data_IF_907598115961
#
_entry.id   IF_907598115961
#
_cell.length_a   1.000
_cell.length_b   1.000
_cell.length_c   1.000
_cell.angle_alpha   90.00
_cell.angle_beta   90.00
_cell.angle_gamma   90.00
#
_symmetry.space_group_name_H-M   'P 1'
#
loop_
_entity.id
_entity.type
_entity.pdbx_description
1 polymer ?
#
# COMPACT_ATOMS: atom_id res chain seq x y z
N UNK A 1 77.22 -0.30 -28.38
CA UNK A 1 75.83 0.84 -27.64
C UNK A 1 74.54 -0.37 -27.49
N UNK A 2 74.10 -0.68 -26.52
CA UNK A 2 73.27 -1.47 -26.00
C UNK A 2 71.95 -0.60 -25.14
N UNK A 3 71.47 0.44 -25.28
CA UNK A 3 70.80 1.17 -24.56
C UNK A 3 69.39 0.17 -24.12
N UNK A 4 69.22 0.14 -22.57
CA UNK A 4 68.41 -0.69 -22.04
C UNK A 4 66.80 0.27 -21.57
N UNK A 5 66.21 0.14 -22.27
CA UNK A 5 64.95 1.24 -21.42
C UNK A 5 63.95 0.00 -20.25
N UNK A 6 63.83 0.98 -19.09
CA UNK A 6 63.31 0.35 -18.38
C UNK A 6 61.67 0.91 -18.19
N UNK A 7 60.87 0.15 -18.78
CA UNK A 7 59.39 0.91 -18.44
C UNK A 7 58.92 0.89 -17.02
N UNK A 8 58.58 1.52 -16.66
CA UNK A 8 57.90 1.82 -15.28
C UNK A 8 56.20 1.39 -15.46
N UNK A 9 55.77 0.17 -15.01
CA UNK A 9 54.69 0.22 -14.91
C UNK A 9 53.50 0.71 -14.11
N UNK A 10 53.08 1.65 -13.84
CA UNK A 10 52.13 2.28 -12.50
C UNK A 10 51.04 1.65 -12.29
N UNK A 11 50.98 0.66 -11.53
CA UNK A 11 49.34 -0.07 -10.94
C UNK A 11 48.23 1.22 -10.50
N UNK A 12 47.46 1.87 -11.66
CA UNK A 12 46.58 2.11 -11.10
C UNK A 12 45.37 1.15 -9.69
N UNK A 13 45.64 1.50 -8.33
CA UNK A 13 44.73 0.77 -7.47
C UNK A 13 43.40 1.42 -7.61
N UNK A 14 42.81 0.80 -8.03
CA UNK A 14 41.17 0.68 -8.25
C UNK A 14 40.54 0.72 -6.79
N UNK A 15 40.15 1.50 -5.91
CA UNK A 15 39.53 0.94 -4.85
C UNK A 15 38.05 0.90 -4.94
N UNK A 16 38.27 -0.65 -4.77
CA UNK A 16 37.08 -0.97 -4.83
C UNK A 16 35.55 -0.86 -3.09
N UNK A 17 34.94 0.05 -3.48
CA UNK A 17 34.16 0.90 -2.48
C UNK A 17 33.34 -0.60 -2.40
N UNK A 18 33.83 -1.20 -1.34
CA UNK A 18 32.58 -2.36 -1.08
C UNK A 18 31.02 -2.03 -0.28
N UNK A 19 29.97 -1.67 -0.76
CA UNK A 19 29.13 -1.10 -0.63
C UNK A 19 28.33 -2.06 0.09
N UNK A 20 28.02 -1.47 1.72
CA UNK A 20 27.29 -2.48 2.61
C UNK A 20 25.96 -3.49 2.03
N UNK A 21 26.19 -4.59 2.15
CA UNK A 21 24.65 -4.85 1.87
C UNK A 21 23.73 -4.13 2.30
N UNK A 22 22.73 -3.05 2.29
CA UNK A 22 22.00 -2.32 2.83
C UNK A 22 20.93 -3.93 3.22
N UNK A 23 20.84 -4.19 4.10
CA UNK A 23 20.24 -5.41 4.86
C UNK A 23 18.22 -4.44 4.45
N UNK A 24 17.61 -5.30 3.81
CA UNK A 24 16.90 -4.99 2.89
C UNK A 24 15.65 -4.92 4.70
N UNK A 25 15.56 -4.14 5.41
CA UNK A 25 14.65 -4.17 6.54
C UNK A 25 13.46 -5.06 5.87
N UNK A 26 13.33 -6.28 6.45
CA UNK A 26 12.20 -7.37 6.16
C UNK A 26 11.00 -6.53 5.98
N UNK A 27 10.39 -6.21 4.82
CA UNK A 27 9.28 -5.23 4.58
C UNK A 27 7.68 -6.55 4.67
N UNK A 28 8.12 -7.22 5.73
CA UNK A 28 7.24 -8.35 5.86
C UNK A 28 5.79 -8.17 6.81
N UNK A 29 6.58 -7.14 7.70
CA UNK A 29 5.45 -7.32 9.20
C UNK A 29 4.61 -5.70 9.07
N UNK A 30 3.86 -5.59 7.85
CA UNK A 30 2.40 -5.07 8.05
C UNK A 30 1.06 -5.83 7.91
N UNK A 31 1.85 -7.17 7.95
CA UNK A 31 0.11 -8.63 8.11
C UNK A 31 0.46 -8.91 9.35
N UNK A 32 1.10 -8.52 10.01
CA UNK A 32 1.20 -9.28 11.78
C UNK A 32 0.42 -9.12 12.52
N UNK A 33 -0.14 -7.82 12.46
CA UNK A 33 -1.56 -7.34 12.72
C UNK A 33 -2.10 -6.11 12.07
N UNK A 34 -3.32 -5.77 11.83
CA UNK A 34 -4.10 -4.49 11.99
C UNK A 34 -3.33 -3.49 13.04
N UNK A 35 -3.29 -2.73 13.53
CA UNK A 35 -3.46 -1.72 14.55
C UNK A 35 -4.60 -1.95 14.99
N UNK A 36 -4.44 -2.33 16.45
CA UNK A 36 -6.03 -2.78 17.20
C UNK A 36 -6.33 -1.37 17.29
N UNK A 37 -6.26 -0.30 16.39
CA UNK A 37 -6.55 1.20 16.66
C UNK A 37 -7.78 1.84 16.37
N UNK A 38 -8.62 0.57 16.27
CA UNK A 38 -10.35 0.62 15.61
C UNK A 38 -10.31 1.25 14.19
N UNK A 39 -9.67 1.00 13.00
CA UNK A 39 -9.96 1.42 12.24
C UNK A 39 -10.63 -0.15 11.48
N UNK A 40 -11.54 0.62 10.65
CA UNK A 40 -12.28 -0.48 10.07
C UNK A 40 -11.43 -0.93 8.46
N UNK A 41 -11.05 -0.33 7.87
CA UNK A 41 -9.66 -1.01 6.72
C UNK A 41 -8.78 0.80 6.76
N UNK A 42 -7.93 -0.09 5.68
CA UNK A 42 -7.03 0.99 5.16
C UNK A 42 -6.80 0.33 3.61
N UNK A 43 -6.97 1.80 3.14
CA UNK A 43 -6.71 1.88 1.11
C UNK A 43 -5.66 2.51 0.89
N UNK A 44 -4.55 1.69 -0.13
CA UNK A 44 -3.22 2.51 -0.58
C UNK A 44 -3.64 2.58 -2.15
N UNK A 45 -3.07 4.20 -2.49
CA UNK A 45 -3.43 4.51 -3.81
C UNK A 45 -2.33 3.97 -4.93
N UNK A 46 -1.11 2.64 -4.02
CA UNK A 46 -0.43 2.06 -5.17
C UNK A 46 -1.11 0.44 -5.30
N UNK A 47 -1.03 -0.62 -5.48
CA UNK A 47 -0.75 -2.19 -5.77
C UNK A 47 0.28 -2.59 -4.39
N UNK A 48 -0.11 -3.47 -3.71
CA UNK A 48 0.77 -4.26 -2.85
C UNK A 48 1.47 -3.61 -1.82
N UNK A 49 0.32 -2.71 -1.53
CA UNK A 49 0.64 -1.54 -0.61
C UNK A 49 2.17 -1.29 -0.45
N UNK A 50 2.23 -0.53 -1.77
CA UNK A 50 3.48 0.17 -2.08
C UNK A 50 3.70 1.67 -1.87
N UNK A 51 4.64 2.39 -1.63
CA UNK A 51 4.22 3.59 -1.68
C UNK A 51 5.44 4.25 -0.22
N UNK A 52 5.56 5.16 -0.26
CA UNK A 52 6.73 6.05 0.91
C UNK A 52 5.99 6.05 1.95
N UNK A 53 5.09 5.73 2.44
CA UNK A 53 3.92 5.73 3.38
C UNK A 53 3.55 6.92 4.36
N UNK A 54 3.84 8.05 3.36
CA UNK A 54 3.39 9.06 3.80
C UNK A 54 2.06 9.24 3.82
N UNK A 55 1.26 10.22 4.19
CA UNK A 55 -0.31 10.47 4.64
C UNK A 55 -1.02 10.76 3.22
N UNK A 56 -0.15 11.28 2.21
CA UNK A 56 -0.75 10.87 1.04
C UNK A 56 -1.14 9.37 0.07
N UNK A 57 -0.21 8.59 0.28
CA UNK A 57 -0.41 7.41 -0.18
C UNK A 57 -1.15 6.26 0.25
N UNK A 58 -1.43 6.34 1.13
CA UNK A 58 -2.46 5.51 2.46
C UNK A 58 -3.39 5.79 3.22
N UNK A 59 -4.77 5.49 3.62
CA UNK A 59 -5.79 6.61 4.35
C UNK A 59 -6.58 5.48 4.94
N UNK A 60 -6.37 5.68 6.38
CA UNK A 60 -7.47 4.72 7.09
C UNK A 60 -8.85 4.98 7.30
N UNK A 61 -9.74 4.20 6.90
CA UNK A 61 -11.31 4.48 7.25
C UNK A 61 -11.80 3.42 8.34
N UNK A 62 -12.64 4.95 9.01
CA UNK A 62 -13.09 4.12 10.16
C UNK A 62 -14.46 3.84 9.83
N UNK A 63 -14.67 2.62 11.23
CA UNK A 63 -16.31 2.59 11.40
C UNK A 63 -17.60 3.36 10.64
N UNK A 64 -18.24 2.95 10.10
CA UNK A 64 -19.22 4.37 9.29
C UNK A 64 -20.77 4.01 9.60
N UNK A 65 -21.29 2.60 10.32
CA UNK A 65 -22.40 2.08 11.25
C UNK A 65 -23.34 2.29 9.79
N UNK A 66 -22.75 1.68 8.60
CA UNK A 66 -24.02 1.70 7.66
C UNK A 66 -24.42 3.33 7.14
N UNK A 67 -23.57 3.85 7.37
CA UNK A 67 -23.37 5.61 6.81
C UNK A 67 -22.74 5.24 5.47
N UNK A 68 -22.96 5.52 4.12
CA UNK A 68 -22.46 5.45 3.31
C UNK A 68 -21.03 6.98 3.31
N UNK A 69 -20.11 6.44 3.22
CA UNK A 69 -18.41 7.53 2.96
C UNK A 69 -18.28 7.77 2.05
N UNK A 70 -18.15 8.82 1.31
CA UNK A 70 -17.61 9.46 0.26
C UNK A 70 -16.11 9.96 0.24
N UNK A 71 -15.40 9.33 -0.41
CA UNK A 71 -13.54 9.44 -0.39
C UNK A 71 -13.35 10.78 -0.88
N UNK A 72 -14.42 11.59 -2.00
CA UNK A 72 -14.14 12.64 -1.94
C UNK A 72 -14.18 13.67 -0.65
N UNK A 73 -15.31 13.69 0.14
CA UNK A 73 -15.74 14.48 0.72
C UNK A 73 -14.75 14.46 2.07
N UNK A 74 -14.08 13.71 2.14
CA UNK A 74 -13.57 13.19 3.70
C UNK A 74 -12.24 13.26 3.59
N UNK A 75 -11.82 12.49 2.35
CA UNK A 75 -9.81 12.84 1.94
C UNK A 75 -9.56 13.24 1.30
N UNK A 76 -10.36 14.02 0.21
CA UNK A 76 -9.77 15.11 -1.11
C UNK A 76 -8.65 13.84 -1.62
N UNK A 77 -9.07 14.03 -3.35
CA UNK A 77 -8.37 13.85 -3.69
C UNK A 77 -8.26 11.95 -3.76
N UNK A 78 -9.02 11.27 -3.03
CA UNK A 78 -8.80 9.84 -3.02
C UNK A 78 -10.00 8.80 -3.81
N UNK A 79 -10.55 9.70 -4.18
CA UNK A 79 -11.68 9.34 -5.40
C UNK A 79 -11.07 8.49 -6.53
N UNK A 80 -11.66 7.38 -6.93
CA UNK A 80 -11.15 6.53 -7.87
C UNK A 80 -9.57 6.62 -7.88
N UNK A 81 -9.04 6.14 -6.32
CA UNK A 81 -7.39 6.22 -6.38
C UNK A 81 -6.86 4.92 -5.88
N UNK A 82 -7.80 4.26 -5.43
CA UNK A 82 -7.80 3.11 -3.92
C UNK A 82 -7.03 1.85 -5.30
N UNK A 83 -5.89 1.06 -5.09
CA UNK A 83 -5.82 0.04 -6.10
C UNK A 83 -5.14 -0.89 -5.22
N UNK A 84 -4.92 -1.39 -3.65
CA UNK A 84 -4.74 -2.17 -2.81
C UNK A 84 -5.46 -1.58 -1.17
N UNK A 85 -6.32 -2.59 -0.67
CA UNK A 85 -6.85 -2.30 0.43
C UNK A 85 -6.49 -3.64 1.53
N UNK A 86 -6.53 -3.22 2.94
CA UNK A 86 -6.81 -4.42 4.26
C UNK A 86 -8.17 -3.75 4.87
N UNK A 87 -9.02 -4.89 4.68
CA UNK A 87 -9.97 -5.13 6.04
C UNK A 87 -9.45 -5.55 7.31
N UNK A 88 -9.91 -5.06 8.18
CA UNK A 88 -8.99 -5.51 9.60
C UNK A 88 -10.47 -6.35 10.11
N UNK A 89 -9.64 -7.31 10.86
CA UNK A 89 -10.25 -8.39 11.64
C UNK A 89 -11.33 -8.20 12.27
N UNK A 90 -12.86 -8.29 12.40
CA UNK A 90 -13.99 -7.81 13.53
C UNK A 90 -14.72 -6.73 12.53
N UNK A 91 -14.36 -6.59 10.98
CA UNK A 91 -15.06 -5.83 10.48
C UNK A 91 -15.58 -5.88 8.81
N UNK A 92 -16.73 -5.67 8.52
CA UNK A 92 -17.25 -5.63 7.24
C UNK A 92 -16.75 -4.34 6.25
N UNK A 93 -16.69 -4.31 5.32
CA UNK A 93 -16.68 -2.93 4.11
C UNK A 93 -17.28 -3.26 2.84
N UNK A 94 -18.06 -2.55 1.95
CA UNK A 94 -18.33 -2.65 1.23
C UNK A 94 -17.74 -1.51 0.48
N UNK A 95 -17.32 -1.79 -0.97
CA UNK A 95 -16.87 -0.30 -1.28
C UNK A 95 -17.41 -0.16 -2.71
N UNK A 96 -17.94 1.00 -3.18
CA UNK A 96 -18.17 1.08 -4.33
C UNK A 96 -17.70 2.09 -5.49
N UNK A 97 -17.71 2.03 -6.66
CA UNK A 97 -17.67 2.83 -7.84
C UNK A 97 -18.26 3.68 -8.56
N UNK A 98 -19.24 3.71 -7.22
CA UNK A 98 -20.25 5.49 -7.48
C UNK A 98 -20.26 5.50 -6.27
N UNK A 99 -20.92 6.98 -6.34
CA UNK A 99 -21.23 8.22 -5.26
C UNK A 99 -22.55 7.30 -4.41
N UNK A 100 -22.57 8.04 -3.16
CA UNK A 100 -23.42 7.71 -2.63
C UNK A 100 -23.71 5.78 -2.23
N UNK A 101 -22.79 4.88 -2.42
CA UNK A 101 -22.98 3.49 -1.81
C UNK A 101 -24.16 2.83 -3.08
N UNK A 102 -23.70 3.43 -4.31
CA UNK A 102 -24.82 3.20 -5.75
C UNK A 102 -24.02 2.03 -6.16
N UNK A 103 -25.32 1.14 -6.80
CA UNK A 103 -24.37 0.23 -8.19
C UNK A 103 -23.96 -0.87 -6.82
N UNK A 104 -23.38 -2.11 -7.22
CA UNK A 104 -22.92 -3.34 -7.15
C UNK A 104 -21.57 -3.28 -5.87
N UNK A 105 -21.56 -3.37 -4.87
CA UNK A 105 -20.15 -3.50 -4.21
C UNK A 105 -19.46 -4.60 -4.34
N UNK A 106 -17.98 -4.32 -4.16
CA UNK A 106 -16.86 -5.20 -3.33
C UNK A 106 -16.75 -5.16 -2.30
N UNK A 107 -17.62 -6.65 -1.58
CA UNK A 107 -17.81 -7.11 -0.28
C UNK A 107 -16.21 -7.52 -0.04
N UNK A 108 -16.08 -7.32 1.16
CA UNK A 108 -14.98 -7.64 2.19
C UNK A 108 -15.11 -7.71 3.40
N UNK A 109 -14.57 -8.74 3.84
CA UNK A 109 -14.83 -9.30 5.59
C UNK A 109 -13.73 -9.41 6.04
N UNK A 110 -13.25 -8.95 7.33
CA UNK A 110 -12.20 -9.87 8.17
C UNK A 110 -12.95 -10.36 9.12
N UNK A 111 -13.25 -11.54 8.80
CA UNK A 111 -14.28 -12.58 9.94
C UNK A 111 -13.56 -13.50 10.56
N UNK A 112 -12.36 -13.29 11.50
CA UNK A 112 -11.69 -14.06 12.13
C UNK A 112 -9.85 -14.12 11.80
N UNK A 113 -9.66 -12.85 10.36
CA UNK A 113 -8.80 -12.56 10.19
C UNK A 113 -8.62 -11.50 9.38
N UNK A 114 -7.67 -10.60 8.90
CA UNK A 114 -7.71 -9.77 7.95
C UNK A 114 -8.15 -9.95 6.58
N UNK A 115 -9.02 -9.14 5.64
CA UNK A 115 -9.29 -9.52 4.36
C UNK A 115 -8.15 -8.74 3.17
N UNK A 116 -7.02 -9.21 3.13
CA UNK A 116 -6.01 -8.37 2.42
C UNK A 116 -5.76 -8.29 0.95
N UNK A 117 -5.91 -7.34 0.44
CA UNK A 117 -6.17 -6.79 -1.03
C UNK A 117 -4.91 -6.63 -1.77
N UNK A 118 -3.60 -6.83 -1.99
CA UNK A 118 -2.72 -6.93 -3.08
C UNK A 118 -2.80 -5.96 -4.36
N UNK A 119 -4.28 -6.65 -4.51
CA UNK A 119 -4.53 -5.61 -6.22
C UNK A 119 -5.79 -5.79 -5.56
N UNK A 120 -7.01 -4.68 -6.71
CA UNK A 120 -8.43 -5.32 -6.73
C UNK A 120 -8.97 -5.77 -8.21
N UNK A 121 -9.29 -6.17 -8.37
CA UNK A 121 -10.84 -6.48 -9.54
C UNK A 121 -10.77 -5.17 -10.27
N UNK A 122 -10.52 -5.74 -11.58
CA UNK A 122 -10.82 -4.65 -12.84
C UNK A 122 -11.65 -3.76 -12.40
N UNK A 123 -12.99 -4.05 -12.23
CA UNK A 123 -14.19 -3.00 -11.95
C UNK A 123 -13.73 -1.75 -10.90
N UNK A 124 -12.56 -2.31 -10.15
CA UNK A 124 -12.85 -1.90 -8.43
C UNK A 124 -11.10 -0.71 -9.00
N UNK A 125 -10.48 -1.44 -9.22
CA UNK A 125 -8.72 -0.66 -9.45
C UNK A 125 -8.82 0.77 -9.78
N UNK A 126 -8.55 1.46 -9.03
CA UNK A 126 -8.49 2.86 -9.10
C UNK A 126 -9.83 3.49 -9.90
N UNK A 127 -10.97 2.81 -9.15
CA UNK A 127 -12.38 3.11 -9.52
C UNK A 127 -13.24 3.21 -7.87
N UNK A 128 -12.69 2.92 -7.20
CA UNK A 128 -13.30 3.37 -5.38
C UNK A 128 -13.94 4.50 -5.25
N UNK A 129 -15.18 5.02 -5.19
CA UNK A 129 -15.29 6.16 -4.62
C UNK A 129 -16.63 6.32 -3.22
N UNK A 130 -16.96 5.42 -3.46
CA UNK A 130 -17.12 5.69 -1.82
C UNK A 130 -17.34 4.39 -1.02
N UNK A 131 -17.74 3.93 0.14
CA UNK A 131 -17.57 2.88 0.94
C UNK A 131 -18.68 2.90 2.22
N UNK A 132 -18.72 1.29 2.94
CA UNK A 132 -19.11 1.68 4.09
C UNK A 132 -18.57 0.25 4.54
N UNK A 133 -18.59 0.59 6.20
CA UNK A 133 -18.21 -0.43 6.87
C UNK A 133 -18.88 -0.42 8.29
N UNK A 134 -18.95 -1.33 8.60
CA UNK A 134 -19.87 -1.72 10.29
C UNK A 134 -18.84 -3.10 10.99
N UNK A 135 -18.99 -2.85 12.44
CA UNK A 135 -18.37 -4.44 13.03
C UNK A 135 -19.03 -5.23 12.77
N UNK A 136 -18.60 -6.48 12.56
CA UNK A 136 -19.14 -7.92 12.32
C UNK A 136 -19.30 -8.86 14.06
#
# INVERSE_FOLDING_TARGET
MRATFFISALLSATAAVSALPTSLVQRGEYCDKSPSDGRAATIFKQQDFAGDRIATDYVSVPVTDDFCFSLNSFFGGWTASTRSLIVNDGYKCEFYNQSECGGEPLCLSGQGEQSVQHTLPEGFDSAIVSLQCRAL
#
